data_IF_247089901386
#
_entry.id   IF_247089901386
#
_cell.length_a   1.000
_cell.length_b   1.000
_cell.length_c   1.000
_cell.angle_alpha   90.00
_cell.angle_beta   90.00
_cell.angle_gamma   90.00
#
_symmetry.space_group_name_H-M   'P 1'
#
loop_
_entity.id
_entity.type
_entity.pdbx_description
1 polymer ?
#
# COMPACT_ATOMS: atom_id res chain seq x y z
N UNK A 1 26.80 -8.97 -9.38
CA UNK A 1 25.31 -9.30 -8.77
C UNK A 1 25.22 -10.81 -8.29
N UNK A 2 25.02 -11.51 -8.36
CA UNK A 2 25.26 -13.10 -7.70
C UNK A 2 25.68 -13.03 -6.26
N UNK A 3 27.00 -12.87 -5.96
CA UNK A 3 27.74 -12.94 -4.91
C UNK A 3 27.28 -11.65 -4.01
N UNK A 4 26.88 -10.34 -4.90
CA UNK A 4 26.16 -9.07 -3.89
C UNK A 4 24.59 -9.70 -3.13
N UNK A 5 23.84 -10.20 -4.14
CA UNK A 5 22.44 -10.64 -3.70
C UNK A 5 22.86 -11.72 -2.35
N UNK A 6 23.50 -12.62 -2.19
CA UNK A 6 24.05 -13.77 -1.86
C UNK A 6 24.01 -13.27 -0.10
N UNK A 7 25.33 -12.04 -0.31
CA UNK A 7 25.72 -11.94 0.71
C UNK A 7 24.57 -10.36 1.69
N UNK A 8 23.89 -10.67 0.93
CA UNK A 8 22.46 -9.41 1.61
C UNK A 8 22.08 -10.61 2.19
N UNK A 9 21.59 -11.38 1.56
CA UNK A 9 20.21 -12.36 2.50
C UNK A 9 20.94 -12.90 3.48
N UNK A 10 22.14 -13.20 3.22
CA UNK A 10 23.53 -13.88 4.54
C UNK A 10 23.54 -12.70 5.98
N UNK A 11 23.40 -11.33 5.41
CA UNK A 11 23.49 -10.57 6.44
C UNK A 11 22.18 -10.34 6.93
N UNK A 12 20.68 -10.13 6.42
CA UNK A 12 20.11 -10.38 7.43
C UNK A 12 19.29 -11.45 8.23
N UNK A 13 19.81 -12.82 7.13
CA UNK A 13 19.31 -14.18 7.90
C UNK A 13 20.43 -14.65 8.91
N UNK A 14 21.56 -13.83 9.03
CA UNK A 14 22.32 -14.45 9.85
C UNK A 14 22.02 -14.00 11.55
N UNK A 15 21.59 -13.05 11.39
CA UNK A 15 21.61 -12.61 12.82
C UNK A 15 20.50 -13.05 13.74
N UNK A 16 19.63 -14.10 13.18
CA UNK A 16 18.91 -15.01 14.33
C UNK A 16 17.54 -14.55 15.14
N UNK A 17 17.47 -13.10 14.74
CA UNK A 17 16.39 -12.26 15.45
C UNK A 17 14.86 -12.25 14.70
N UNK A 18 14.88 -13.99 13.71
CA UNK A 18 13.37 -14.03 13.49
C UNK A 18 13.39 -13.18 11.96
N UNK A 19 14.24 -12.07 11.27
CA UNK A 19 14.52 -12.17 10.39
C UNK A 19 14.09 -12.29 9.07
N UNK A 20 13.10 -12.46 7.94
CA UNK A 20 12.96 -12.61 6.91
C UNK A 20 12.95 -11.76 5.54
N UNK A 21 13.42 -12.77 4.29
CA UNK A 21 13.78 -11.88 3.18
C UNK A 21 13.01 -12.48 2.45
N UNK A 22 13.21 -11.92 1.08
CA UNK A 22 11.82 -11.99 -0.09
C UNK A 22 13.22 -11.83 -1.43
N UNK A 23 12.85 -11.90 -2.68
CA UNK A 23 13.79 -11.88 -3.79
C UNK A 23 12.46 -11.81 -4.85
N UNK A 24 12.60 -10.63 -5.58
CA UNK A 24 11.68 -9.92 -6.66
C UNK A 24 13.16 -9.35 -7.96
N UNK A 25 12.61 -9.80 -9.12
CA UNK A 25 13.55 -9.89 -10.11
C UNK A 25 13.13 -9.03 -11.03
N UNK A 26 14.05 -8.06 -11.05
CA UNK A 26 13.66 -6.58 -12.27
C UNK A 26 14.22 -6.95 -13.72
N UNK A 27 13.48 -6.40 -14.86
CA UNK A 27 14.06 -6.35 -16.02
C UNK A 27 13.24 -6.15 -16.81
N UNK A 28 12.56 -6.47 -18.14
CA UNK A 28 11.48 -6.39 -19.14
C UNK A 28 9.99 -6.51 -18.19
N UNK A 29 10.14 -7.39 -17.19
CA UNK A 29 9.24 -7.73 -16.37
C UNK A 29 9.72 -7.46 -14.95
N UNK A 30 8.92 -7.53 -13.98
CA UNK A 30 8.87 -7.82 -12.53
C UNK A 30 8.32 -9.06 -12.35
N UNK A 31 9.30 -10.11 -11.58
CA UNK A 31 8.51 -11.02 -10.88
C UNK A 31 9.11 -11.39 -9.64
N UNK A 32 7.95 -12.02 -8.37
CA UNK A 32 8.32 -12.36 -7.68
C UNK A 32 9.17 -13.72 -7.76
N UNK A 33 10.73 -14.10 -7.17
CA UNK A 33 11.29 -15.34 -7.48
C UNK A 33 11.27 -15.81 -5.90
N UNK A 34 10.80 -14.99 -4.88
CA UNK A 34 11.13 -15.70 -3.50
C UNK A 34 9.78 -14.86 -2.89
N UNK A 35 9.17 -15.58 -1.97
CA UNK A 35 8.24 -14.91 -1.40
C UNK A 35 9.29 -14.50 -0.45
N UNK A 36 8.59 -13.94 0.99
CA UNK A 36 9.64 -13.80 2.59
C UNK A 36 9.75 -15.08 3.05
N UNK A 37 10.82 -15.35 3.46
CA UNK A 37 11.51 -16.79 4.11
C UNK A 37 13.01 -16.04 5.05
N UNK A 38 12.53 -17.04 5.92
CA UNK A 38 13.64 -17.29 6.88
C UNK A 38 14.74 -18.27 6.71
N UNK A 39 14.87 -19.30 6.00
CA UNK A 39 15.41 -20.40 5.00
C UNK A 39 16.40 -20.17 4.23
N UNK A 40 18.01 -20.04 4.51
CA UNK A 40 18.76 -19.61 4.00
C UNK A 40 19.32 -20.38 2.53
N UNK A 41 18.43 -21.57 2.93
CA UNK A 41 18.73 -22.68 1.29
C UNK A 41 17.78 -22.16 0.52
N UNK A 42 16.92 -21.62 0.93
CA UNK A 42 15.78 -21.66 -0.10
C UNK A 42 15.80 -19.86 -1.02
N UNK A 43 16.92 -18.98 -0.21
CA UNK A 43 17.48 -17.61 0.04
C UNK A 43 18.39 -18.60 -1.45
N UNK A 44 19.25 -19.22 -0.73
CA UNK A 44 20.92 -19.58 -2.18
C UNK A 44 19.96 -20.45 -3.38
N UNK A 45 19.05 -21.21 -3.24
CA UNK A 45 18.33 -21.37 -4.58
C UNK A 45 17.69 -20.13 -5.06
N UNK A 46 17.18 -19.44 -4.60
CA UNK A 46 16.33 -18.71 -5.56
C UNK A 46 17.52 -17.53 -6.05
N UNK A 47 18.66 -17.11 -5.42
CA UNK A 47 19.55 -16.60 -5.95
C UNK A 47 20.45 -17.14 -6.88
N UNK A 48 20.52 -18.73 -7.02
CA UNK A 48 21.26 -19.52 -7.96
C UNK A 48 20.27 -19.36 -9.39
N UNK A 49 19.14 -19.25 -9.11
CA UNK A 49 18.11 -19.78 -10.33
C UNK A 49 17.96 -17.62 -10.67
N UNK A 50 18.57 -16.59 -10.45
CA UNK A 50 18.58 -15.12 -11.42
C UNK A 50 19.37 -15.69 -12.41
N UNK A 51 19.03 -14.65 -13.86
CA UNK A 51 19.52 -14.98 -14.73
C UNK A 51 19.26 -13.10 -15.12
N UNK A 52 20.15 -12.92 -16.25
CA UNK A 52 19.86 -11.83 -16.30
C UNK A 52 19.50 -12.25 -17.94
N UNK A 53 18.44 -11.11 -18.45
CA UNK A 53 17.69 -10.79 -19.44
C UNK A 53 18.04 -9.63 -20.22
N UNK A 54 18.04 -9.63 -21.45
CA UNK A 54 18.56 -7.95 -21.98
C UNK A 54 16.90 -7.78 -22.39
N UNK A 55 16.77 -6.33 -22.24
CA UNK A 55 15.54 -5.73 -22.28
C UNK A 55 15.39 -4.22 -21.43
N UNK A 56 14.57 -3.97 -21.34
CA UNK A 56 13.65 -2.68 -20.55
C UNK A 56 13.83 -3.33 -19.22
N UNK A 57 13.70 -1.94 -18.58
CA UNK A 57 14.19 -2.42 -17.04
C UNK A 57 12.30 -1.62 -16.29
N UNK A 58 11.35 -2.74 -15.71
CA UNK A 58 10.45 -2.72 -14.60
C UNK A 58 10.76 -1.95 -13.61
N UNK A 59 11.70 -1.42 -13.39
CA UNK A 59 12.24 -0.98 -12.00
C UNK A 59 10.78 -0.85 -11.10
N UNK A 60 10.05 0.30 -11.27
CA UNK A 60 9.02 0.50 -10.28
C UNK A 60 7.85 -0.45 -9.93
N UNK A 61 7.76 -0.87 -10.81
CA UNK A 61 7.03 -2.79 -10.69
C UNK A 61 7.70 -3.30 -9.88
N UNK A 62 8.83 -3.51 -9.71
CA UNK A 62 10.07 -4.34 -9.09
C UNK A 62 9.66 -3.64 -7.35
N UNK A 63 9.56 -2.34 -7.34
CA UNK A 63 9.84 -1.89 -5.87
C UNK A 63 8.20 -2.23 -5.60
N UNK A 64 7.38 -2.14 -6.50
CA UNK A 64 5.86 -2.35 -5.40
C UNK A 64 5.40 -3.72 -6.01
N UNK A 65 6.27 -4.62 -5.94
CA UNK A 65 5.69 -6.36 -5.86
C UNK A 65 6.96 -6.40 -4.98
N UNK A 66 7.75 -5.92 -4.75
CA UNK A 66 8.80 -6.05 -3.09
C UNK A 66 7.42 -5.57 -2.15
N UNK A 67 7.25 -4.47 -2.06
CA UNK A 67 5.90 -4.07 -1.10
C UNK A 67 4.94 -5.33 -0.77
N UNK A 68 4.75 -5.70 -1.91
CA UNK A 68 3.41 -6.70 -1.76
C UNK A 68 3.96 -8.06 -0.99
N UNK A 69 5.25 -8.67 -1.35
CA UNK A 69 6.26 -9.17 -0.74
C UNK A 69 5.81 -9.37 0.33
N UNK A 70 6.27 -7.70 0.88
CA UNK A 70 6.34 -7.63 2.44
C UNK A 70 4.93 -7.75 3.28
N UNK A 71 3.57 -7.50 2.57
CA UNK A 71 2.39 -7.44 2.71
C UNK A 71 1.83 -9.02 2.60
N UNK A 72 2.27 -9.31 2.11
CA UNK A 72 1.66 -11.09 1.90
C UNK A 72 2.18 -11.73 3.64
N UNK A 73 3.61 -11.49 3.21
CA UNK A 73 4.27 -11.91 4.67
C UNK A 73 3.84 -11.20 5.91
N UNK A 74 3.40 -10.03 6.28
CA UNK A 74 3.25 -9.04 7.10
C UNK A 74 2.09 -10.00 8.12
N UNK A 75 2.88 -9.76 9.50
CA UNK A 75 1.82 -10.17 10.95
C UNK A 75 1.92 -9.18 11.55
N UNK A 76 0.63 -8.14 12.08
CA UNK A 76 0.37 -7.06 12.73
C UNK A 76 0.87 -8.10 14.29
N UNK A 77 1.63 -7.26 15.04
CA UNK A 77 1.96 -7.64 16.58
C UNK A 77 0.44 -6.85 17.43
N UNK A 78 0.32 -7.87 18.04
CA UNK A 78 -0.66 -7.86 19.35
C UNK A 78 -0.51 -6.88 20.09
N UNK A 79 -1.42 -5.70 20.22
CA UNK A 79 -1.61 -4.77 20.89
C UNK A 79 -2.45 -3.53 20.29
N UNK A 80 -2.28 -2.26 21.42
CA UNK A 80 -2.95 -1.55 20.77
C UNK A 80 -2.09 0.07 21.11
N UNK A 81 -2.31 0.92 20.27
CA UNK A 81 -1.50 2.34 20.56
C UNK A 81 0.19 2.08 20.36
N UNK A 82 1.08 2.69 20.97
CA UNK A 82 2.32 2.97 20.47
C UNK A 82 3.32 1.75 20.85
N UNK A 83 2.78 0.91 21.59
CA UNK A 83 3.21 -0.93 22.25
C UNK A 83 3.14 -1.31 20.59
N UNK A 84 1.88 -1.01 19.54
CA UNK A 84 1.93 -1.94 18.76
C UNK A 84 3.62 -1.50 17.34
N UNK A 85 3.21 -0.24 17.80
CA UNK A 85 4.39 0.74 16.65
C UNK A 85 5.58 0.10 16.93
N UNK A 86 6.07 0.15 18.37
CA UNK A 86 7.29 -0.44 18.74
C UNK A 86 7.90 -1.66 18.68
N UNK A 87 6.73 -2.58 18.69
CA UNK A 87 6.99 -4.30 18.95
C UNK A 87 6.83 -4.90 16.97
N UNK A 88 5.96 -3.77 15.97
CA UNK A 88 5.93 -3.87 14.99
C UNK A 88 7.88 -4.66 14.03
N UNK A 89 7.39 -5.64 13.03
CA UNK A 89 8.59 -5.59 12.44
C UNK A 89 8.91 -5.11 10.96
N UNK A 90 9.78 -4.61 11.60
CA UNK A 90 10.58 -3.39 10.38
C UNK A 90 10.62 -4.19 9.16
N UNK A 91 10.32 -3.50 7.71
CA UNK A 91 9.96 -3.73 6.47
C UNK A 91 10.45 -2.86 5.69
N UNK A 92 11.32 -3.23 4.90
CA UNK A 92 12.06 -1.94 4.02
C UNK A 92 12.72 -2.81 2.31
N UNK A 93 11.96 -1.76 1.52
CA UNK A 93 12.48 -2.66 0.15
C UNK A 93 14.07 -2.20 0.11
N UNK A 94 14.59 -2.99 -0.65
CA UNK A 94 15.97 -2.93 -1.21
C UNK A 94 16.03 -3.17 -2.07
N UNK A 95 16.38 -2.20 -3.26
CA UNK A 95 16.92 -2.17 -5.04
C UNK A 95 17.94 -1.87 -5.22
N UNK A 96 18.73 -2.56 -6.21
CA UNK A 96 19.45 -2.21 -7.08
C UNK A 96 19.39 -2.32 -8.38
N UNK A 97 20.02 -1.26 -9.53
CA UNK A 97 19.93 -1.33 -10.66
C UNK A 97 20.99 -0.39 -11.63
N UNK A 98 21.76 -0.97 -12.60
CA UNK A 98 22.64 -0.58 -13.61
C UNK A 98 22.07 0.21 -14.58
N UNK A 99 20.29 0.68 -14.65
CA UNK A 99 19.50 0.66 -15.87
C UNK A 99 18.40 1.74 -15.55
N UNK A 100 18.04 2.48 -16.34
CA UNK A 100 16.80 3.37 -16.07
C UNK A 100 15.60 2.94 -16.12
N UNK A 101 14.65 3.01 -15.37
CA UNK A 101 13.19 2.74 -15.21
C UNK A 101 12.50 3.51 -16.83
N UNK A 102 12.07 2.84 -17.55
CA UNK A 102 11.60 2.85 -18.74
C UNK A 102 10.12 1.57 -18.85
N UNK A 103 9.81 1.18 -18.54
CA UNK A 103 8.89 0.16 -18.66
C UNK A 103 7.83 0.12 -18.17
N UNK A 104 7.44 0.53 -16.52
CA UNK A 104 6.52 0.32 -15.03
C UNK A 104 4.97 1.13 -15.68
N UNK A 105 5.66 2.34 -15.76
CA UNK A 105 4.24 3.50 -16.73
C UNK A 105 4.18 3.99 -17.83
N UNK A 106 5.16 3.59 -18.49
CA UNK A 106 5.25 4.07 -19.95
C UNK A 106 5.82 3.28 -20.63
N UNK A 107 4.58 2.12 -20.43
CA UNK A 107 4.63 0.78 -21.78
C UNK A 107 4.74 0.89 -23.39
N UNK A 108 6.06 1.19 -23.23
CA UNK A 108 6.68 1.06 -25.05
C UNK A 108 5.75 0.23 -24.95
N UNK A 109 4.93 -0.32 -26.57
CA UNK A 109 4.19 -1.24 -27.26
C UNK A 109 5.37 -2.34 -27.17
N UNK A 110 5.22 -3.33 -26.10
CA UNK A 110 5.95 -4.49 -25.70
C UNK A 110 4.84 -5.52 -26.37
N UNK A 111 5.54 -6.69 -26.78
CA UNK A 111 4.59 -8.14 -26.79
C UNK A 111 3.66 -8.39 -25.35
N UNK A 112 3.78 -7.99 -24.44
CA UNK A 112 3.96 -8.44 -23.11
C UNK A 112 2.92 -7.54 -22.02
N UNK A 113 1.67 -8.10 -21.79
CA UNK A 113 0.59 -8.00 -21.21
C UNK A 113 0.85 -7.03 -20.03
N UNK A 114 2.20 -7.25 -19.01
CA UNK A 114 1.79 -6.57 -17.71
C UNK A 114 1.34 -7.95 -16.65
N UNK A 115 1.29 -6.98 -15.63
CA UNK A 115 0.17 -7.39 -14.58
C UNK A 115 -0.67 -6.52 -15.08
N UNK A 116 -0.60 -5.57 -15.69
CA UNK A 116 -1.55 -4.54 -15.89
C UNK A 116 -1.85 -3.08 -15.19
N UNK A 117 -0.81 -3.16 -14.27
CA UNK A 117 -0.06 -1.80 -13.41
C UNK A 117 0.61 -0.86 -13.79
N UNK A 118 0.30 0.07 -14.22
CA UNK A 118 1.56 1.23 -14.33
C UNK A 118 1.94 1.53 -13.42
N UNK A 119 2.61 1.71 -12.59
CA UNK A 119 3.83 1.71 -11.23
C UNK A 119 4.16 3.08 -11.93
N UNK A 120 4.22 4.36 -11.04
CA UNK A 120 4.37 5.87 -11.19
C UNK A 120 5.54 5.47 -9.94
N UNK A 121 6.41 6.91 -10.06
CA UNK A 121 7.03 7.38 -8.75
C UNK A 121 6.23 7.43 -7.74
N UNK A 122 5.74 8.50 -7.97
CA UNK A 122 4.60 8.83 -7.34
C UNK A 122 3.70 7.81 -6.22
N UNK A 123 3.15 6.62 -6.96
CA UNK A 123 2.92 5.64 -6.44
C UNK A 123 3.80 4.89 -5.25
N UNK A 124 4.81 5.05 -5.35
CA UNK A 124 6.05 4.03 -4.86
C UNK A 124 6.29 5.29 -3.31
N UNK A 125 6.13 6.24 -3.43
CA UNK A 125 6.02 7.00 -1.99
C UNK A 125 4.57 6.80 -1.17
N UNK A 126 3.60 5.91 -1.75
CA UNK A 126 3.00 5.77 -0.69
C UNK A 126 2.45 4.34 -1.00
N UNK A 127 3.30 4.06 -0.64
CA UNK A 127 3.96 2.10 0.17
C UNK A 127 3.93 1.94 1.22
N UNK A 128 2.57 1.42 1.81
CA UNK A 128 2.68 0.89 3.65
C UNK A 128 1.95 -0.71 2.88
N UNK A 129 2.67 -0.66 4.37
CA UNK A 129 2.46 -2.35 5.30
C UNK A 129 1.73 -2.05 6.31
N UNK A 130 0.61 -2.75 6.93
CA UNK A 130 -0.19 -2.65 7.86
C UNK A 130 0.01 -0.79 8.08
N UNK A 131 -0.53 0.09 7.07
CA UNK A 131 -0.39 1.29 7.16
C UNK A 131 0.85 1.76 7.93
N UNK A 132 2.08 1.35 7.85
CA UNK A 132 3.64 1.77 8.00
C UNK A 132 4.32 2.36 6.40
N UNK A 133 4.82 3.01 6.63
CA UNK A 133 5.73 3.84 5.28
C UNK A 133 6.54 2.48 5.23
N UNK A 134 6.68 1.97 3.80
CA UNK A 134 7.54 0.97 3.70
C UNK A 134 8.52 2.13 3.09
N UNK A 135 10.21 2.16 3.89
CA UNK A 135 11.76 2.67 3.36
C UNK A 135 11.58 1.79 2.10
N UNK A 136 11.97 2.73 0.69
CA UNK A 136 12.77 1.83 -0.33
C UNK A 136 14.08 2.58 -0.31
N UNK A 137 15.37 1.45 -0.27
CA UNK A 137 16.86 1.66 -0.19
C UNK A 137 17.34 1.39 -1.75
N UNK A 138 18.00 2.96 -2.20
CA UNK A 138 18.42 2.51 -3.52
C UNK A 138 19.52 2.42 -3.54
N UNK A 139 20.35 1.59 -4.58
CA UNK A 139 21.51 1.05 -4.92
C UNK A 139 21.88 1.35 -6.79
N UNK A 140 22.41 2.60 -6.92
CA UNK A 140 22.69 2.85 -8.51
C UNK A 140 24.24 2.25 -9.22
N UNK A 141 24.10 1.91 -10.11
CA UNK A 141 25.44 0.82 -10.69
C UNK A 141 25.77 1.78 -11.81
N UNK A 142 27.03 2.52 -12.02
CA UNK A 142 27.56 2.85 -12.63
C UNK A 142 27.03 4.25 -13.10
N UNK A 143 27.21 4.72 -14.26
CA UNK A 143 26.51 5.90 -14.89
C UNK A 143 25.40 5.88 -15.61
N UNK A 144 24.77 4.98 -15.55
CA UNK A 144 23.31 4.37 -16.36
C UNK A 144 22.17 4.46 -15.92
N UNK A 145 22.13 5.21 -14.28
CA UNK A 145 20.91 4.76 -13.80
C UNK A 145 20.44 6.37 -13.67
N UNK A 146 18.88 6.31 -13.75
CA UNK A 146 18.20 7.73 -13.44
C UNK A 146 18.61 8.42 -11.73
N UNK A 147 19.98 8.78 -11.82
CA UNK A 147 20.87 8.59 -10.21
C UNK A 147 19.58 9.81 -9.36
N UNK A 148 19.08 11.10 -10.03
CA UNK A 148 17.89 11.70 -9.29
C UNK A 148 16.95 11.32 -9.32
N UNK A 149 16.13 10.18 -9.50
CA UNK A 149 14.59 9.71 -9.42
C UNK A 149 14.72 8.45 -8.16
N UNK A 150 16.41 7.77 -8.52
CA UNK A 150 16.63 6.66 -7.02
C UNK A 150 16.46 7.57 -5.88
N UNK A 151 17.34 8.81 -6.03
CA UNK A 151 17.35 9.65 -4.68
C UNK A 151 16.45 10.16 -4.12
N UNK A 152 15.77 10.98 -5.22
CA UNK A 152 13.96 10.78 -4.85
C UNK A 152 13.54 10.24 -3.93
N UNK A 153 13.08 8.79 -4.58
CA UNK A 153 12.56 7.82 -4.28
C UNK A 153 12.66 7.20 -2.88
N UNK A 154 14.32 7.22 -2.53
CA UNK A 154 14.63 6.87 -0.94
C UNK A 154 14.79 7.59 -0.23
N UNK A 155 14.81 9.25 -0.43
CA UNK A 155 14.75 10.09 0.34
C UNK A 155 12.97 10.17 0.96
N UNK A 156 11.79 10.40 -0.55
CA UNK A 156 10.57 10.18 0.17
C UNK A 156 10.19 9.13 1.00
N UNK A 157 10.53 7.96 0.74
CA UNK A 157 10.21 7.15 1.74
C UNK A 157 11.08 6.74 3.01
N UNK A 158 11.93 6.93 3.68
CA UNK A 158 12.72 7.47 4.41
C UNK A 158 14.33 6.31 4.48
N UNK A 159 14.15 5.82 3.36
CA UNK A 159 15.13 5.11 2.66
C UNK A 159 16.92 5.73 2.45
N UNK A 160 17.85 5.16 1.85
CA UNK A 160 18.85 6.13 1.56
C UNK A 160 19.34 5.55 0.09
N UNK A 161 20.18 6.66 -0.57
CA UNK A 161 20.50 6.68 -1.94
C UNK A 161 21.89 5.86 -2.03
N UNK A 162 22.27 5.06 -2.37
CA UNK A 162 23.84 5.02 -2.95
C UNK A 162 23.92 4.71 -4.20
N UNK A 163 25.23 5.35 -4.78
CA UNK A 163 25.94 5.35 -5.88
C UNK A 163 27.27 4.60 -5.84
N UNK A 164 27.00 3.34 -6.48
CA UNK A 164 28.39 2.85 -7.01
C UNK A 164 29.04 2.54 -8.11
N UNK A 165 29.99 2.22 -8.28
CA UNK A 165 30.78 2.82 -9.92
C UNK A 165 31.09 1.01 -10.71
N UNK A 166 30.50 0.10 -9.93
CA UNK A 166 30.30 -0.97 -10.70
C UNK A 166 30.14 -2.25 -9.58
N UNK A 167 30.05 -3.20 -10.27
CA UNK A 167 29.53 -4.20 -9.53
C UNK A 167 30.72 -5.10 -8.71
N UNK A 168 31.71 -4.50 -9.22
CA UNK A 168 32.84 -4.72 -7.42
C UNK A 168 32.57 -4.37 -6.16
N UNK A 169 31.77 -3.31 -6.10
CA UNK A 169 31.39 -2.69 -4.84
C UNK A 169 30.14 -3.38 -4.37
N UNK A 170 29.48 -3.81 -5.32
CA UNK A 170 28.36 -4.27 -4.86
C UNK A 170 27.60 -5.01 -3.67
N UNK A 171 28.79 -6.25 -3.35
CA UNK A 171 28.17 -6.81 -2.56
C UNK A 171 28.52 -6.18 -0.68
N UNK A 172 29.82 -5.33 -1.40
CA UNK A 172 30.04 -4.83 0.44
C UNK A 172 29.14 -3.83 -0.01
N UNK A 173 28.69 -3.35 -0.40
CA UNK A 173 27.20 -2.40 -0.28
C UNK A 173 25.93 -3.02 0.22
N UNK A 174 25.50 -3.84 -0.54
CA UNK A 174 24.68 -4.28 0.16
C UNK A 174 24.30 -4.98 1.34
N UNK A 175 25.93 -5.37 1.63
CA UNK A 175 26.06 -5.80 3.32
C UNK A 175 25.59 -4.89 4.46
N UNK A 176 26.06 -4.04 3.67
CA UNK A 176 26.51 -2.45 4.51
C UNK A 176 25.31 -2.12 4.61
N UNK A 177 24.13 -2.07 3.85
CA UNK A 177 22.53 -1.50 3.82
C UNK A 177 21.85 -2.76 4.59
N UNK A 178 21.90 -4.03 3.96
CA UNK A 178 21.44 -4.89 4.82
C UNK A 178 21.53 -4.14 6.80
N UNK A 179 23.27 -4.21 7.30
CA UNK A 179 23.67 -4.30 8.53
C UNK A 179 22.96 -2.31 9.03
N UNK A 180 22.66 -1.54 8.02
CA UNK A 180 21.64 0.12 8.14
C UNK A 180 20.17 -0.08 8.66
N UNK A 181 19.65 -1.14 8.11
CA UNK A 181 18.24 -1.88 8.11
C UNK A 181 17.88 -2.34 10.14
N UNK A 182 18.74 -2.38 10.26
CA UNK A 182 19.09 -2.57 12.16
C UNK A 182 18.94 -1.75 12.66
N UNK A 183 19.50 -0.53 12.25
CA UNK A 183 20.08 0.80 12.98
C UNK A 183 18.82 2.12 12.66
N UNK A 184 18.06 1.78 12.03
CA UNK A 184 17.01 2.37 11.81
C UNK A 184 16.29 2.62 13.42
N UNK A 185 15.75 3.35 13.69
CA UNK A 185 14.84 3.73 15.25
C UNK A 185 13.27 3.87 14.49
N UNK A 186 12.28 3.03 14.90
CA UNK A 186 10.86 3.26 15.23
C UNK A 186 10.40 4.60 15.94
N UNK A 187 10.35 5.81 15.31
CA UNK A 187 9.66 6.82 16.16
C UNK A 187 8.00 7.01 16.15
N UNK A 188 7.24 6.84 16.89
CA UNK A 188 5.84 6.21 17.12
C UNK A 188 5.77 7.30 17.80
N UNK A 189 4.76 8.40 17.51
CA UNK A 189 3.71 9.18 18.20
C UNK A 189 2.99 9.68 17.73
N UNK A 190 2.05 10.00 18.80
CA UNK A 190 0.46 10.56 19.08
C UNK A 190 0.65 11.86 18.92
N UNK A 191 -0.07 12.81 17.38
CA UNK A 191 -0.18 14.12 17.61
C UNK A 191 -0.87 14.79 18.84
N UNK A 192 -0.50 15.45 18.92
CA UNK A 192 -1.44 16.27 20.27
C UNK A 192 -2.44 17.18 19.63
N UNK A 193 -2.38 17.40 18.75
CA UNK A 193 -3.65 17.86 17.39
C UNK A 193 -3.30 17.83 16.40
N UNK A 194 -4.16 17.72 15.78
CA UNK A 194 -4.27 17.73 14.16
C UNK A 194 -4.06 18.82 13.40
N UNK A 195 -3.64 19.62 13.81
CA UNK A 195 -3.42 21.03 13.81
C UNK A 195 -1.82 21.07 13.60
N UNK A 196 -1.14 20.51 14.09
CA UNK A 196 0.62 20.33 14.03
C UNK A 196 1.08 19.51 12.69
N UNK A 197 1.55 20.46 12.06
CA UNK A 197 2.16 20.14 10.48
C UNK A 197 3.92 19.59 10.96
N UNK A 198 4.31 19.75 12.04
CA UNK A 198 5.93 19.10 12.62
C UNK A 198 5.65 18.67 13.63
N UNK A 199 6.51 17.36 13.89
CA UNK A 199 7.35 16.61 14.48
C UNK A 199 8.16 16.95 14.91
N UNK A 200 8.67 16.95 16.27
CA UNK A 200 10.49 17.10 16.88
C UNK A 200 10.93 15.94 17.63
N UNK A 201 11.53 15.31 17.32
CA UNK A 201 12.72 14.12 17.63
C UNK A 201 14.01 14.47 18.34
N UNK A 202 14.00 14.34 19.47
CA UNK A 202 15.09 14.57 19.98
C UNK A 202 15.68 13.46 20.38
N UNK A 203 16.81 13.37 19.85
CA UNK A 203 18.03 11.48 19.76
C UNK A 203 18.87 12.26 21.01
N UNK A 204 19.29 11.60 21.99
CA UNK A 204 20.19 11.75 23.22
C UNK A 204 20.58 10.89 23.28
N UNK A 205 22.66 10.66 22.64
CA UNK A 205 23.25 10.03 23.57
C UNK A 205 24.46 10.28 24.51
N UNK A 206 24.34 9.97 25.80
CA UNK A 206 25.26 10.58 26.47
C UNK A 206 24.92 11.88 27.03
N UNK A 207 25.89 12.66 26.64
CA UNK A 207 26.08 13.89 26.45
C UNK A 207 25.80 14.77 25.56
N UNK A 208 25.46 13.88 24.13
CA UNK A 208 25.35 14.28 23.20
C UNK A 208 23.48 14.30 22.19
N UNK A 209 23.31 15.44 21.91
CA UNK A 209 22.21 15.48 21.34
C UNK A 209 21.55 15.95 20.27
N UNK A 210 20.72 15.35 19.38
CA UNK A 210 20.46 15.59 18.16
C UNK A 210 18.92 15.51 17.52
N UNK A 211 18.70 16.61 16.80
CA UNK A 211 17.16 17.37 16.77
C UNK A 211 16.49 16.83 15.63
N UNK A 212 15.74 16.57 15.29
CA UNK A 212 15.16 16.25 14.09
C UNK A 212 13.67 16.50 13.76
N UNK A 213 13.43 17.66 13.23
CA UNK A 213 11.92 17.56 12.82
C UNK A 213 11.63 17.47 11.63
N UNK A 214 10.22 16.19 11.29
CA UNK A 214 9.99 16.10 10.24
C UNK A 214 8.73 16.53 10.07
N UNK A 215 8.17 16.78 8.77
CA UNK A 215 6.77 17.03 8.63
C UNK A 215 5.71 16.26 8.95
N UNK A 216 4.31 16.26 9.34
CA UNK A 216 3.16 15.69 9.57
C UNK A 216 2.70 15.28 8.59
N UNK A 217 1.94 14.47 7.75
CA UNK A 217 1.04 14.51 6.92
C UNK A 217 -0.22 15.31 7.28
N UNK A 218 -1.06 15.67 6.60
CA UNK A 218 -2.89 16.47 7.65
C UNK A 218 -2.84 15.97 7.84
N UNK A 219 -2.76 16.35 9.25
CA UNK A 219 -3.55 15.34 10.45
C UNK A 219 -5.17 15.96 10.76
N UNK A 220 -5.25 16.37 9.75
CA UNK A 220 -7.07 17.58 9.35
C UNK A 220 -7.47 17.54 8.47
N UNK A 221 -8.62 17.12 8.39
CA UNK A 221 -9.60 17.25 6.83
C UNK A 221 -9.46 18.50 6.41
N UNK A 222 -9.30 19.18 5.19
CA UNK A 222 -9.56 20.49 4.80
C UNK A 222 -10.88 20.71 5.29
N UNK A 223 -11.00 21.52 6.60
CA UNK A 223 -12.28 22.08 6.86
C UNK A 223 -12.80 22.86 8.48
N UNK A 224 -11.37 22.13 9.15
CA UNK A 224 -11.75 22.31 10.84
C UNK A 224 -10.77 23.52 10.99
N UNK A 225 -11.54 25.09 11.50
CA UNK A 225 -10.73 26.37 12.19
C UNK A 225 -10.70 26.25 13.49
N UNK A 226 -10.14 24.98 13.72
CA UNK A 226 -9.51 25.36 15.13
C UNK A 226 -10.72 26.42 16.11
N UNK A 227 -11.86 26.38 16.57
CA UNK A 227 -12.64 26.94 17.65
C UNK A 227 -13.73 25.58 18.35
N UNK A 228 -13.30 25.14 19.32
CA UNK A 228 -14.55 24.24 19.78
C UNK A 228 -14.14 23.55 21.10
N UNK A 229 -14.38 24.20 22.68
CA UNK A 229 -14.07 23.64 23.89
C UNK A 229 -14.47 21.96 24.33
N UNK A 230 -13.79 20.95 24.37
CA UNK A 230 -14.14 20.22 25.37
C UNK A 230 -14.74 19.38 24.87
N UNK A 231 -14.18 17.61 24.75
CA UNK A 231 -14.97 16.93 24.97
C UNK A 231 -14.71 15.42 24.22
N UNK A 232 -13.74 14.18 24.94
CA UNK A 232 -13.03 13.10 24.42
C UNK A 232 -14.17 11.97 24.03
N UNK A 233 -13.99 12.13 22.48
CA UNK A 233 -14.53 10.83 22.12
C UNK A 233 -13.81 10.23 20.56
N UNK A 234 -13.01 9.32 20.48
CA UNK A 234 -12.83 8.97 19.23
C UNK A 234 -13.90 8.81 18.89
N UNK A 235 -14.37 9.09 17.13
CA UNK A 235 -15.02 8.30 15.97
C UNK A 235 -14.85 8.84 14.69
N UNK A 236 -13.87 7.66 13.93
CA UNK A 236 -13.64 8.60 13.02
C UNK A 236 -15.19 8.17 12.10
N UNK A 237 -16.40 8.09 12.87
CA UNK A 237 -17.46 7.22 12.95
C UNK A 237 -17.36 5.79 12.59
N UNK A 238 -18.61 5.26 12.53
CA UNK A 238 -18.68 3.55 12.28
C UNK A 238 -18.76 3.43 11.05
N UNK A 239 -18.75 2.06 11.22
CA UNK A 239 -19.29 1.12 9.47
C UNK A 239 -20.72 0.07 10.28
N UNK A 240 -21.82 0.64 9.20
CA UNK A 240 -23.11 -0.34 9.24
C UNK A 240 -23.26 -1.32 7.93
N UNK A 241 -23.06 -2.63 8.30
CA UNK A 241 -23.23 -3.48 7.19
C UNK A 241 -24.60 -3.18 6.40
N UNK A 242 -24.22 -3.80 4.40
CA UNK A 242 -25.01 -3.68 3.99
C UNK A 242 -26.80 -3.76 4.40
N UNK A 243 -26.70 -4.76 4.98
CA UNK A 243 -28.21 -5.35 5.57
C UNK A 243 -28.64 -4.22 6.27
N UNK A 244 -28.02 -3.59 7.21
CA UNK A 244 -28.64 -2.27 8.33
C UNK A 244 -28.60 -1.27 6.87
N UNK A 245 -28.60 -0.29 6.05
CA UNK A 245 -28.93 -0.08 4.99
C UNK A 245 -30.13 -0.35 3.74
N UNK A 246 -30.12 -1.54 4.08
CA UNK A 246 -31.39 -2.31 3.29
C UNK A 246 -32.79 -1.82 4.54
N UNK A 247 -32.44 -1.84 4.89
CA UNK A 247 -33.92 -2.15 5.95
C UNK A 247 -34.55 -0.88 7.29
N UNK A 248 -33.45 0.27 7.10
CA UNK A 248 -32.89 1.62 7.79
C UNK A 248 -32.96 2.57 6.77
N UNK A 249 -34.00 2.56 5.66
CA UNK A 249 -33.98 3.96 5.29
C UNK A 249 -33.93 5.21 5.77
N UNK A 250 -34.60 5.38 6.48
CA UNK A 250 -35.08 6.38 7.13
C UNK A 250 -33.90 7.53 7.77
N UNK A 251 -32.59 6.47 8.01
CA UNK A 251 -31.43 6.67 8.42
C UNK A 251 -30.18 7.45 7.45
N UNK A 252 -30.62 7.01 6.39
CA UNK A 252 -29.81 7.28 5.01
C UNK A 252 -29.59 8.84 4.72
N UNK A 253 -28.28 9.17 5.22
CA UNK A 253 -27.90 10.72 5.20
C UNK A 253 -28.08 11.49 3.44
N UNK A 254 -27.73 10.82 2.39
CA UNK A 254 -28.01 11.47 1.38
C UNK A 254 -29.43 10.54 0.42
N UNK A 255 -30.29 11.37 -0.53
CA UNK A 255 -31.45 10.72 -0.68
C UNK A 255 -30.37 10.15 -2.75
N UNK A 256 -29.66 10.58 -2.82
CA UNK A 256 -28.92 10.10 -4.17
C UNK A 256 -27.43 9.29 -4.10
N UNK A 257 -27.27 8.46 -4.65
CA UNK A 257 -25.99 8.20 -4.71
C UNK A 257 -25.30 7.68 -6.10
N UNK A 258 -24.10 8.04 -6.35
CA UNK A 258 -23.44 8.16 -8.18
C UNK A 258 -22.91 6.10 -7.84
N UNK A 259 -23.35 5.46 -8.59
CA UNK A 259 -22.79 4.24 -8.97
C UNK A 259 -21.99 4.14 -10.40
N UNK A 260 -20.64 3.78 -9.82
CA UNK A 260 -20.32 4.62 -11.80
C UNK A 260 -19.89 5.72 -11.87
N UNK A 261 -20.46 6.08 -13.05
CA UNK A 261 -21.16 7.54 -13.75
C UNK A 261 -22.77 8.05 -13.80
N UNK A 262 -23.42 7.07 -12.82
CA UNK A 262 -24.09 6.85 -12.83
C UNK A 262 -25.16 7.84 -11.36
N UNK A 263 -26.04 8.12 -11.61
CA UNK A 263 -27.10 8.57 -10.27
C UNK A 263 -28.04 7.83 -10.16
N UNK A 264 -28.38 7.24 -9.11
CA UNK A 264 -29.98 6.21 -8.46
C UNK A 264 -30.30 6.84 -7.15
N UNK A 265 -30.94 7.27 -7.40
CA UNK A 265 -32.27 7.60 -6.16
C UNK A 265 -31.89 6.56 -5.12
N UNK A 266 -32.81 7.04 -4.24
CA UNK A 266 -33.06 5.85 -2.70
C UNK A 266 -33.57 4.63 -3.09
N UNK A 267 -34.65 4.81 -4.09
CA UNK A 267 -35.24 4.01 -4.65
C UNK A 267 -34.85 2.68 -5.58
N UNK A 268 -34.20 3.34 -6.19
CA UNK A 268 -33.25 2.57 -7.52
C UNK A 268 -32.50 1.90 -6.22
N UNK A 269 -31.72 2.42 -5.23
CA UNK A 269 -30.08 2.14 -4.46
C UNK A 269 -31.21 0.55 -3.42
N UNK A 270 -32.44 1.08 -3.25
CA UNK A 270 -33.20 0.18 -2.40
C UNK A 270 -33.28 -1.54 -3.19
N UNK A 271 -33.25 -0.77 -4.47
CA UNK A 271 -34.14 -2.18 -5.34
C UNK A 271 -32.42 -2.68 -6.09
N UNK A 272 -31.54 -2.06 -5.98
CA UNK A 272 -30.40 -3.14 -5.81
C UNK A 272 -30.30 -3.85 -4.97
N UNK A 273 -30.19 -3.26 -3.82
CA UNK A 273 -30.07 -4.01 -2.52
C UNK A 273 -30.86 -4.75 -2.13
N UNK A 274 -31.95 -4.56 -2.50
CA UNK A 274 -32.79 -6.03 -2.57
C UNK A 274 -33.07 -7.23 -3.51
N UNK A 275 -32.17 -6.97 -4.79
CA UNK A 275 -31.98 -7.48 -5.54
C UNK A 275 -31.86 -9.07 -5.64
N UNK A 276 -32.20 -10.05 -6.12
CA UNK A 276 -31.52 -11.38 -5.50
C UNK A 276 -30.53 -11.92 -7.19
N UNK A 277 -28.97 -11.63 -6.29
CA UNK A 277 -27.50 -11.32 -7.25
C UNK A 277 -28.03 -12.51 -8.39
N UNK A 278 -28.57 -14.07 -8.25
CA UNK A 278 -28.62 -14.71 -9.32
C UNK A 278 -26.77 -14.93 -10.01
N UNK A 279 -26.21 -14.91 -9.37
CA UNK A 279 -24.98 -14.99 -10.08
C UNK A 279 -24.33 -13.63 -11.35
N UNK A 280 -25.05 -12.41 -11.15
CA UNK A 280 -24.48 -10.82 -11.24
C UNK A 280 -23.78 -10.38 -10.25
N UNK A 281 -22.42 -10.41 -10.98
CA UNK A 281 -21.21 -9.60 -10.09
C UNK A 281 -21.27 -8.20 -9.81
N UNK A 282 -22.49 -7.42 -11.05
CA UNK A 282 -22.39 -6.49 -10.90
C UNK A 282 -23.02 -5.76 -9.64
N UNK A 283 -24.39 -6.61 -9.60
CA UNK A 283 -25.27 -6.35 -8.18
C UNK A 283 -24.53 -6.77 -7.24
N UNK A 284 -23.79 -7.98 -7.05
CA UNK A 284 -22.73 -8.08 -5.55
C UNK A 284 -22.08 -7.06 -5.80
N UNK A 285 -21.29 -6.25 -6.60
CA UNK A 285 -20.17 -5.08 -6.45
C UNK A 285 -21.10 -4.18 -5.89
N UNK A 286 -22.01 -3.75 -6.73
CA UNK A 286 -23.19 -2.59 -6.55
C UNK A 286 -23.78 -2.27 -5.15
N UNK A 287 -23.83 -3.49 -4.36
CA UNK A 287 -24.88 -3.93 -3.09
C UNK A 287 -23.71 -3.46 -2.10
N UNK A 288 -22.35 -3.84 -2.00
CA UNK A 288 -21.06 -3.52 -1.48
C UNK A 288 -20.99 -2.56 -1.31
N UNK A 289 -21.07 -1.22 -2.69
CA UNK A 289 -20.75 0.04 -2.79
C UNK A 289 -21.84 0.74 -2.30
N UNK A 290 -22.71 0.36 -2.46
CA UNK A 290 -23.77 1.19 -1.93
C UNK A 290 -23.83 1.37 -0.36
N UNK A 291 -23.61 0.44 0.49
CA UNK A 291 -23.32 0.78 1.78
C UNK A 291 -22.03 1.09 2.49
N UNK A 292 -20.92 1.04 1.32
CA UNK A 292 -19.58 1.86 1.92
C UNK A 292 -20.01 3.20 1.87
N UNK A 293 -20.57 3.99 0.40
CA UNK A 293 -20.85 5.49 0.10
C UNK A 293 -21.90 6.02 0.91
N UNK A 294 -22.57 5.14 1.77
CA UNK A 294 -23.60 5.54 2.86
C UNK A 294 -23.36 5.71 4.19
N UNK A 295 -21.89 4.72 4.46
CA UNK A 295 -21.31 4.69 5.97
C UNK A 295 -20.56 5.80 6.02
N UNK A 296 -19.67 5.95 4.69
CA UNK A 296 -18.90 7.30 4.22
C UNK A 296 -19.47 8.87 4.51
N UNK A 297 -21.13 8.76 3.80
CA UNK A 297 -21.79 9.91 4.15
C UNK A 297 -22.25 10.10 5.46
N UNK A 298 -22.34 9.10 6.20
CA UNK A 298 -22.83 8.76 7.40
C UNK A 298 -21.70 9.17 8.54
N UNK A 299 -20.66 9.64 7.99
CA UNK A 299 -19.58 10.08 9.06
C UNK A 299 -18.56 9.02 9.01
N UNK A 300 -18.23 7.70 8.43
CA UNK A 300 -17.38 7.30 8.50
C UNK A 300 -16.30 7.48 8.07
N UNK A 301 -14.92 7.42 8.62
CA UNK A 301 -13.72 7.83 7.84
C UNK A 301 -13.41 6.81 6.85
N UNK A 302 -13.32 7.22 5.60
CA UNK A 302 -13.00 6.45 4.50
C UNK A 302 -11.23 6.15 4.19
N UNK A 303 -10.36 6.72 4.33
CA UNK A 303 -9.16 6.70 4.51
C UNK A 303 -8.57 5.32 3.55
N UNK A 304 -8.95 4.15 4.64
CA UNK A 304 -8.58 2.88 4.19
C UNK A 304 -9.49 2.06 2.81
N UNK A 305 -10.66 3.11 2.59
CA UNK A 305 -11.41 2.61 1.76
C UNK A 305 -11.79 3.02 0.46
N UNK A 306 -11.32 4.43 0.21
CA UNK A 306 -11.44 5.64 -0.93
C UNK A 306 -10.97 5.16 -2.58
N UNK A 307 -9.80 4.35 -2.40
CA UNK A 307 -9.55 3.76 -3.36
C UNK A 307 -9.92 2.76 -4.04
N UNK A 308 -10.79 1.97 -3.16
CA UNK A 308 -11.57 0.52 -3.28
C UNK A 308 -13.05 0.63 -3.63
N UNK A 309 -13.98 2.00 -2.91
CA UNK A 309 -14.72 2.59 -4.08
C UNK A 309 -14.19 3.90 -5.37
N UNK A 310 -13.36 3.68 -5.19
CA UNK A 310 -13.40 4.39 -6.73
C UNK A 310 -13.30 3.23 -7.67
N UNK A 311 -11.85 2.28 -7.64
CA UNK A 311 -12.01 0.85 -7.85
C UNK A 311 -13.59 0.16 -8.63
N UNK A 312 -13.91 0.34 -7.57
CA UNK A 312 -15.36 -0.12 -7.80
C UNK A 312 -16.49 0.64 -9.22
N UNK A 313 -16.66 1.66 -8.42
CA UNK A 313 -17.19 2.33 -9.62
C UNK A 313 -16.78 2.90 -10.77
N UNK A 314 -15.23 2.69 -11.03
CA UNK A 314 -14.52 2.41 -12.34
C UNK A 314 -14.84 1.35 -13.01
N UNK A 315 -15.04 -0.01 -12.28
CA UNK A 315 -15.40 -1.42 -12.68
C UNK A 315 -16.73 -1.53 -13.41
N UNK A 316 -17.91 -0.59 -12.79
CA UNK A 316 -18.81 -0.37 -13.31
C UNK A 316 -18.89 0.18 -14.26
N UNK A 317 -18.28 1.48 -14.43
CA UNK A 317 -18.37 2.43 -15.92
C UNK A 317 -18.06 1.19 -16.86
N UNK A 318 -16.78 0.46 -16.76
CA UNK A 318 -16.38 -0.47 -17.83
C UNK A 318 -17.19 -1.73 -18.35
N UNK A 319 -17.99 -1.79 -17.58
CA UNK A 319 -19.10 -2.86 -17.99
C UNK A 319 -20.70 -2.46 -18.12
N UNK A 320 -20.93 -1.05 -18.32
CA UNK A 320 -22.02 -0.35 -18.34
C UNK A 320 -22.53 -0.64 -19.83
N UNK A 321 -23.29 -1.13 -20.55
CA UNK A 321 -23.77 -0.81 -21.95
C UNK A 321 -24.93 0.05 -21.95
N UNK A 322 -25.24 1.08 -20.69
CA UNK A 322 -26.28 1.95 -21.50
C UNK A 322 -27.44 2.25 -20.49
N UNK A 323 -27.39 0.42 -19.55
CA UNK A 323 -29.00 0.56 -18.85
C UNK A 323 -28.51 0.60 -17.38
N UNK A 324 -27.38 0.99 -17.16
CA UNK A 324 -27.47 0.55 -15.42
C UNK A 324 -27.03 -0.81 -14.41
N UNK A 325 -26.70 -0.59 -13.51
CA UNK A 325 -26.96 -1.94 -12.52
C UNK A 325 -28.56 -2.37 -12.45
N UNK A 326 -28.71 -3.52 -12.91
CA UNK A 326 -27.92 -4.80 -12.98
C UNK A 326 -27.29 -4.18 -14.74
N UNK A 327 -25.90 -5.14 -14.36
CA UNK A 327 -25.46 -5.32 -15.74
C UNK A 327 -25.66 -6.87 -16.69
N UNK A 328 -26.30 -7.60 -15.58
CA UNK A 328 -26.10 -8.82 -15.98
C UNK A 328 -24.34 -9.81 -16.07
N UNK A 329 -23.26 -8.88 -15.82
CA UNK A 329 -21.85 -9.57 -15.75
C UNK A 329 -21.85 -11.01 -14.67
N UNK A 330 -21.38 -11.76 -15.28
CA UNK A 330 -21.46 -13.54 -14.62
C UNK A 330 -19.84 -13.82 -14.20
N UNK A 331 -18.88 -13.00 -14.91
CA UNK A 331 -17.28 -13.16 -14.02
C UNK A 331 -17.08 -11.25 -13.46
N UNK A 332 -16.07 -11.84 -12.48
CA UNK A 332 -15.85 -10.90 -11.81
C UNK A 332 -15.05 -9.82 -12.75
N UNK A 333 -13.88 -10.51 -13.79
CA UNK A 333 -12.86 -9.62 -14.63
C UNK A 333 -11.83 -8.97 -13.61
N UNK A 334 -11.64 -9.55 -12.17
CA UNK A 334 -10.92 -8.79 -11.54
C UNK A 334 -11.54 -8.31 -10.16
N UNK A 335 -12.44 -7.57 -9.99
CA UNK A 335 -13.25 -7.02 -9.78
C UNK A 335 -13.75 -8.14 -7.50
N UNK A 336 -13.50 -9.05 -8.05
CA UNK A 336 -13.69 -10.34 -6.55
C UNK A 336 -13.25 -9.44 -5.25
N UNK A 337 -11.72 -9.15 -5.81
CA UNK A 337 -10.96 -8.22 -4.04
C UNK A 337 -11.78 -7.26 -4.05
N UNK A 338 -11.98 -6.34 -5.01
CA UNK A 338 -12.54 -5.11 -4.66
C UNK A 338 -13.94 -5.26 -3.66
N UNK A 339 -14.70 -6.28 -4.10
CA UNK A 339 -15.98 -6.77 -3.60
C UNK A 339 -15.67 -6.84 -2.19
N UNK A 340 -14.63 -7.89 -1.95
CA UNK A 340 -14.63 -8.37 -0.49
C UNK A 340 -13.58 -7.63 0.24
N UNK A 341 -13.22 -6.22 -0.48
CA UNK A 341 -12.33 -5.02 0.65
C UNK A 341 -13.78 -4.22 1.06
N UNK A 342 -14.42 -4.47 0.21
CA UNK A 342 -15.82 -3.13 0.75
C UNK A 342 -16.75 -4.06 1.38
N UNK A 343 -17.04 -5.29 1.48
CA UNK A 343 -17.18 -6.28 2.26
C UNK A 343 -17.15 -5.89 3.94
N UNK A 344 -15.63 -6.33 4.14
CA UNK A 344 -14.79 -6.59 4.87
C UNK A 344 -14.96 -4.89 5.46
N UNK A 345 -14.84 -4.05 5.34
CA UNK A 345 -14.96 -2.45 5.10
C UNK A 345 -16.68 -2.31 6.23
N UNK A 346 -17.12 -2.48 4.99
CA UNK A 346 -18.80 -2.25 5.68
C UNK A 346 -18.68 -3.82 6.97
N UNK A 347 -18.55 -4.23 6.96
CA UNK A 347 -18.79 -4.96 8.21
C UNK A 347 -17.69 -4.87 9.81
N UNK A 348 -17.03 -3.62 9.33
CA UNK A 348 -16.28 -3.25 10.38
C UNK A 348 -14.84 -4.35 11.07
N UNK A 349 -14.53 -5.09 9.98
CA UNK A 349 -13.33 -6.21 10.15
C UNK A 349 -12.60 -5.22 9.50
N UNK A 350 -12.49 -3.89 8.58
CA UNK A 350 -11.24 -3.06 8.59
C UNK A 350 -11.99 -1.70 9.03
N UNK A 351 -10.72 -0.68 8.66
CA UNK A 351 -11.20 0.85 8.69
C UNK A 351 -11.81 1.16 9.95
N UNK A 352 -12.53 1.83 10.59
CA UNK A 352 -13.15 2.60 11.59
C UNK A 352 -13.92 1.76 12.56
N UNK A 353 -13.92 0.26 12.20
CA UNK A 353 -15.33 -0.14 13.18
C UNK A 353 -16.56 -0.22 13.12
N UNK A 354 -17.56 -1.46 13.87
CA UNK A 354 -18.74 -1.32 13.60
C UNK A 354 -19.31 -0.84 14.36
N UNK A 355 -20.37 -0.26 14.13
CA UNK A 355 -21.28 0.43 15.12
C UNK A 355 -22.34 -0.78 15.80
N UNK A 356 -22.37 0.15 16.98
CA UNK A 356 -23.79 -0.98 17.44
C UNK A 356 -25.07 -0.47 17.31
#
# INVERSE_FOLDING_TARGET
MRAGVDAFGEAVLGRGLGDRVGLVRVSTQSEIVLPLTDDPDAWSAAVDGLTIANGWTALWDGVRLGNEVLEAGATAAAGTGLEVCLSQARRSVVVFTDGQENNSADEHATSYPGDGIDTTLDDLEQLHVLGIPTPVWTVGIGDGVDEDALAELAARTGGAYTAIDGYAELASTLTATAEGLSDEIPVCFEAASCDHTEGLVLVVDGEESFEATFSLPALCADGDDGSGDGGATGDGGCTRTRGYWSTHEDDWPVDHLTLGDRDYDRDACLDILGAPTRGDKSLQLASQLIAAKLNVAAGADDADVASTIGAADAWLVDHDDGDGVPLGVGDWDGAEEIKDALDAWNNGDSGPGHCD
#
